data_IF_378639469770
#
_entry.id   IF_378639469770
#
_cell.length_a   1.000
_cell.length_b   1.000
_cell.length_c   1.000
_cell.angle_alpha   90.00
_cell.angle_beta   90.00
_cell.angle_gamma   90.00
#
_symmetry.space_group_name_H-M   'P 1'
#
loop_
_entity.id
_entity.type
_entity.pdbx_description
1 polymer ?
#
# COMPACT_ATOMS: atom_id res chain seq x y z
N UNK A 1 -1.55 -4.72 6.05
CA UNK A 1 -2.10 -5.83 7.14
C UNK A 1 -2.90 -4.59 7.21
N UNK A 2 -2.41 -3.56 7.61
CA UNK A 2 -3.45 -2.26 8.22
C UNK A 2 -4.25 -2.08 7.26
N UNK A 3 -4.33 -1.97 6.36
CA UNK A 3 -5.17 -1.95 5.25
C UNK A 3 -6.50 -2.34 5.22
N UNK A 4 -5.91 -4.02 5.17
CA UNK A 4 -6.83 -5.30 5.26
C UNK A 4 -7.56 -5.58 6.61
N UNK A 5 -6.82 -4.96 7.88
CA UNK A 5 -7.51 -5.31 9.02
C UNK A 5 -8.21 -3.66 9.29
N UNK A 6 -8.04 -2.38 9.06
CA UNK A 6 -8.76 -1.75 9.45
C UNK A 6 -9.61 -1.47 9.67
N UNK A 7 -10.88 -1.69 8.41
CA UNK A 7 -12.03 -1.65 8.47
C UNK A 7 -13.12 -2.67 9.34
N UNK A 8 -12.22 -3.46 9.24
CA UNK A 8 -12.38 -4.48 10.72
C UNK A 8 -12.64 -4.23 12.02
N UNK A 9 -11.53 -3.68 12.12
CA UNK A 9 -11.57 -2.71 13.91
C UNK A 9 -13.13 -1.82 13.62
N UNK A 10 -13.43 -0.97 12.90
CA UNK A 10 -14.19 0.03 12.14
C UNK A 10 -15.36 -0.65 12.76
N UNK A 11 -15.93 -1.93 12.46
CA UNK A 11 -16.85 -3.02 12.52
C UNK A 11 -16.96 -3.35 14.03
N UNK A 12 -15.89 -3.70 14.62
CA UNK A 12 -15.90 -3.99 15.84
C UNK A 12 -16.90 -2.78 17.10
N UNK A 13 -15.93 -1.68 16.43
CA UNK A 13 -16.49 -0.39 17.13
C UNK A 13 -18.02 -0.15 16.61
N UNK A 14 -18.66 -0.86 15.92
CA UNK A 14 -20.27 -0.90 15.74
C UNK A 14 -20.63 -2.06 16.22
N UNK A 15 -20.48 -2.80 16.31
CA UNK A 15 -20.50 -3.79 17.58
C UNK A 15 -21.00 -3.26 19.36
N UNK A 16 -19.88 -2.54 19.48
CA UNK A 16 -19.87 -1.81 21.33
C UNK A 16 -21.18 -0.98 20.91
N UNK A 17 -21.21 -0.11 19.74
CA UNK A 17 -22.11 0.78 19.99
C UNK A 17 -23.66 0.17 20.05
N UNK A 18 -23.46 -1.23 19.08
CA UNK A 18 -25.33 -1.99 19.18
C UNK A 18 -25.24 -2.07 20.55
N UNK A 19 -24.04 -2.73 21.05
CA UNK A 19 -24.57 -3.25 22.65
C UNK A 19 -24.97 -1.75 24.00
N UNK A 20 -24.21 -1.09 23.57
CA UNK A 20 -25.11 0.44 24.28
C UNK A 20 -26.27 0.38 24.19
N UNK A 21 -26.90 0.14 22.52
CA UNK A 21 -28.20 0.59 22.06
C UNK A 21 -29.30 -0.24 22.88
N UNK A 22 -28.93 -1.90 22.36
CA UNK A 22 -29.37 -2.49 23.34
C UNK A 22 -30.06 -2.76 24.65
N UNK A 23 -28.57 -1.81 25.64
CA UNK A 23 -29.09 -1.84 27.05
C UNK A 23 -29.94 -0.57 27.48
N UNK A 24 -29.83 0.35 26.14
CA UNK A 24 -30.62 1.36 26.53
C UNK A 24 -31.98 1.58 26.12
N UNK A 25 -32.78 0.23 25.21
CA UNK A 25 -33.54 0.13 24.86
C UNK A 25 -34.77 0.30 25.48
N UNK A 26 -34.50 -0.21 26.94
CA UNK A 26 -35.82 -0.59 27.86
C UNK A 26 -36.08 0.76 28.59
N UNK A 27 -35.18 1.73 27.99
CA UNK A 27 -35.26 2.91 28.98
C UNK A 27 -36.30 3.93 28.34
N UNK A 28 -36.69 3.54 27.01
CA UNK A 28 -36.78 4.58 25.85
C UNK A 28 -36.54 5.66 25.78
N UNK A 29 -35.35 6.39 26.20
CA UNK A 29 -34.70 7.77 25.90
C UNK A 29 -33.67 7.93 24.48
N UNK A 30 -34.62 8.29 23.58
CA UNK A 30 -34.30 8.89 22.11
C UNK A 30 -32.90 9.26 21.97
N UNK A 31 -33.01 10.17 23.29
CA UNK A 31 -31.08 11.26 23.26
C UNK A 31 -30.18 9.76 23.33
N UNK A 32 -30.53 9.27 24.52
CA UNK A 32 -29.33 8.05 25.01
C UNK A 32 -29.07 7.45 23.68
N UNK A 33 -30.01 6.69 22.54
CA UNK A 33 -29.65 5.52 21.35
C UNK A 33 -29.21 6.43 20.36
N UNK A 34 -29.38 7.91 19.99
CA UNK A 34 -28.71 8.87 19.10
C UNK A 34 -27.71 8.72 19.29
N UNK A 35 -27.16 9.47 20.29
CA UNK A 35 -25.48 8.79 21.15
C UNK A 35 -24.62 7.85 20.73
N UNK A 36 -25.30 6.93 21.39
CA UNK A 36 -24.82 5.05 21.03
C UNK A 36 -24.62 4.84 19.72
N UNK A 37 -25.68 5.64 19.15
CA UNK A 37 -25.45 5.35 17.30
C UNK A 37 -24.24 6.02 16.52
N UNK A 38 -24.37 7.39 17.13
CA UNK A 38 -23.21 8.48 16.89
C UNK A 38 -21.83 7.79 16.89
N UNK A 39 -21.62 7.07 17.96
CA UNK A 39 -20.36 6.50 18.17
C UNK A 39 -19.86 5.63 17.35
N UNK A 40 -20.75 4.25 17.11
CA UNK A 40 -20.99 3.53 16.04
C UNK A 40 -20.69 3.51 14.52
N UNK A 41 -20.83 4.84 14.46
CA UNK A 41 -21.31 5.23 12.74
C UNK A 41 -19.31 6.21 12.62
N UNK A 42 -19.35 6.85 13.70
CA UNK A 42 -18.01 7.18 13.81
C UNK A 42 -16.50 6.62 13.81
N UNK A 43 -16.99 5.37 14.56
CA UNK A 43 -16.59 4.36 14.68
C UNK A 43 -15.63 3.48 13.23
N UNK A 44 -16.58 3.64 12.71
CA UNK A 44 -16.88 2.86 11.01
C UNK A 44 -15.95 3.67 10.39
N UNK A 45 -16.59 5.02 10.35
CA UNK A 45 -15.93 6.31 9.57
C UNK A 45 -14.16 6.47 9.97
N UNK A 46 -13.84 6.19 11.32
CA UNK A 46 -12.27 6.68 11.71
C UNK A 46 -11.44 5.31 10.82
N UNK A 47 -12.38 4.00 10.57
CA UNK A 47 -11.56 2.58 10.49
C UNK A 47 -11.36 2.79 9.36
N UNK A 48 -12.81 3.54 8.22
CA UNK A 48 -12.38 3.60 6.74
C UNK A 48 -11.23 4.52 6.41
N UNK A 49 -11.03 5.87 6.72
CA UNK A 49 -10.22 6.60 6.42
C UNK A 49 -8.95 6.48 6.64
N UNK A 50 -8.26 5.31 8.20
CA UNK A 50 -7.10 5.46 8.27
C UNK A 50 -6.61 4.01 7.51
N UNK A 51 -7.65 3.23 6.92
CA UNK A 51 -7.27 1.62 6.02
C UNK A 51 -7.54 2.59 4.42
N UNK A 52 -8.25 3.61 4.26
CA UNK A 52 -7.95 3.39 2.54
C UNK A 52 -7.92 4.87 2.33
N UNK A 53 -7.40 5.61 2.72
CA UNK A 53 -7.16 7.20 2.63
C UNK A 53 -5.72 7.48 3.13
N UNK A 54 -5.14 6.50 4.15
CA UNK A 54 -3.63 7.08 4.71
C UNK A 54 -2.85 5.84 4.62
N UNK A 55 -3.29 4.21 4.74
CA UNK A 55 -2.35 3.37 5.03
C UNK A 55 -2.76 2.65 3.78
N UNK A 56 -3.63 2.96 2.71
CA UNK A 56 -3.37 2.78 1.08
C UNK A 56 -2.67 2.54 0.30
N UNK A 57 -2.83 4.52 0.04
CA UNK A 57 -1.51 4.66 -0.80
C UNK A 57 -0.56 4.95 -0.35
N UNK A 58 -0.36 5.19 0.94
CA UNK A 58 1.51 4.39 1.22
C UNK A 58 1.57 3.60 1.18
N UNK A 59 0.76 2.27 1.37
CA UNK A 59 1.22 0.92 1.05
C UNK A 59 1.76 0.70 -0.52
N UNK A 60 0.80 1.37 -0.84
CA UNK A 60 1.08 1.02 -2.85
C UNK A 60 2.09 1.74 -2.96
N UNK A 61 2.33 2.96 -2.25
CA UNK A 61 3.59 3.96 -2.90
C UNK A 61 4.98 3.08 -2.44
N UNK A 62 4.97 2.63 -1.47
CA UNK A 62 6.07 1.47 -0.82
C UNK A 62 6.16 0.16 -1.60
N UNK A 63 5.16 -0.34 -2.32
CA UNK A 63 5.61 -1.54 -3.13
C UNK A 63 6.07 -0.89 -4.50
N UNK A 64 5.11 -0.25 -4.90
CA UNK A 64 6.09 0.67 -6.53
C UNK A 64 7.64 0.76 -6.43
N UNK A 65 8.14 1.30 -4.88
CA UNK A 65 9.44 1.70 -4.77
C UNK A 65 9.86 0.33 -4.50
N UNK A 66 9.30 -0.81 -3.66
CA UNK A 66 9.93 -1.98 -3.50
C UNK A 66 10.62 -2.93 -5.01
N UNK A 67 9.57 -2.26 -5.55
CA UNK A 67 9.53 -2.92 -7.42
C UNK A 67 10.54 -2.35 -8.22
N UNK A 68 10.52 -1.08 -8.14
CA UNK A 68 11.76 -0.15 -8.61
C UNK A 68 13.42 -0.72 -8.22
N UNK A 69 13.14 -1.13 -6.60
CA UNK A 69 14.68 -1.43 -6.16
C UNK A 69 14.62 -2.65 -6.19
N UNK A 70 13.77 -3.92 -6.57
CA UNK A 70 14.14 -5.13 -7.31
C UNK A 70 14.33 -5.14 -8.55
N UNK A 71 13.90 -4.32 -9.14
CA UNK A 71 14.51 -4.33 -10.67
C UNK A 71 16.12 -4.23 -10.80
N UNK A 72 16.48 -3.00 -9.99
CA UNK A 72 17.75 -2.32 -9.89
C UNK A 72 18.60 -3.74 -9.43
N UNK A 73 18.59 -4.34 -8.40
CA UNK A 73 18.95 -5.42 -7.49
C UNK A 73 19.16 -6.73 -8.83
N UNK A 74 18.13 -6.68 -9.43
CA UNK A 74 18.02 -7.57 -11.00
C UNK A 74 19.41 -7.32 -11.98
N UNK A 75 19.23 -6.25 -11.88
CA UNK A 75 19.67 -5.60 -13.05
C UNK A 75 21.16 -5.82 -12.67
N UNK A 76 21.76 -5.36 -11.23
CA UNK A 76 23.42 -5.46 -11.33
C UNK A 76 23.66 -6.91 -10.77
N UNK A 77 22.37 -7.84 -10.22
CA UNK A 77 22.92 -9.35 -10.39
C UNK A 77 23.09 -9.74 -11.78
N UNK A 78 22.46 -9.75 -12.85
CA UNK A 78 22.86 -9.73 -14.42
C UNK A 78 23.90 -9.12 -14.94
N UNK A 79 24.37 -7.94 -14.57
CA UNK A 79 25.78 -7.57 -14.82
C UNK A 79 27.31 -8.66 -14.21
N UNK A 80 27.08 -8.49 -12.75
CA UNK A 80 27.70 -9.58 -12.25
C UNK A 80 28.32 -10.75 -13.15
N UNK A 81 26.78 -11.62 -13.41
CA UNK A 81 27.10 -12.87 -14.02
C UNK A 81 27.46 -12.72 -15.64
N UNK A 82 27.49 -11.57 -15.97
CA UNK A 82 27.53 -11.33 -17.54
C UNK A 82 29.24 -11.41 -17.48
N UNK A 83 29.95 -10.31 -16.69
CA UNK A 83 31.20 -10.38 -16.29
C UNK A 83 31.96 -11.62 -15.96
N UNK A 84 31.53 -12.76 -14.88
CA UNK A 84 31.96 -13.69 -14.32
C UNK A 84 31.97 -14.50 -15.96
N UNK A 85 31.22 -15.07 -16.54
CA UNK A 85 30.83 -15.55 -17.90
C UNK A 85 31.72 -14.95 -18.92
N UNK A 86 32.86 -13.52 -18.63
CA UNK A 86 33.90 -13.58 -19.87
C UNK A 86 32.79 -12.57 -20.90
N UNK A 87 31.52 -12.15 -20.76
CA UNK A 87 31.23 -11.56 -21.82
C UNK A 87 31.74 -10.46 -22.63
N UNK A 88 31.70 -10.08 -23.84
CA UNK A 88 32.45 -8.35 -24.28
C UNK A 88 31.57 -7.59 -22.99
N UNK A 89 32.13 -6.37 -22.79
CA UNK A 89 31.64 -5.48 -22.65
C UNK A 89 30.66 -4.68 -22.86
N UNK A 90 30.36 -4.59 -24.71
CA UNK A 90 29.51 -3.96 -25.04
C UNK A 90 28.38 -5.03 -24.94
N UNK A 91 28.18 -6.45 -25.86
CA UNK A 91 27.09 -7.12 -25.50
C UNK A 91 26.98 -7.16 -23.86
N UNK A 92 27.21 -7.08 -22.96
CA UNK A 92 27.11 -7.22 -21.48
C UNK A 92 25.91 -5.79 -21.43
N UNK A 93 26.49 -4.37 -22.07
CA UNK A 93 25.82 -2.91 -22.16
C UNK A 93 24.40 -3.01 -23.15
N UNK A 94 24.50 -3.98 -23.99
CA UNK A 94 23.72 -4.17 -24.91
C UNK A 94 22.44 -4.85 -23.93
N UNK A 95 22.19 -6.09 -23.47
CA UNK A 95 21.47 -6.61 -22.69
C UNK A 95 21.22 -5.61 -21.26
N UNK A 96 21.55 -5.07 -20.86
CA UNK A 96 21.67 -4.09 -19.87
C UNK A 96 20.80 -3.23 -20.35
N UNK A 97 20.87 -2.54 -21.77
CA UNK A 97 19.84 -1.47 -22.21
C UNK A 97 18.68 -2.13 -22.42
N UNK A 98 18.41 -3.67 -22.48
CA UNK A 98 17.13 -4.11 -22.51
C UNK A 98 16.32 -3.75 -21.60
N UNK A 99 16.74 -3.93 -20.27
CA UNK A 99 15.83 -4.13 -19.13
C UNK A 99 15.57 -2.31 -18.91
N UNK A 100 16.14 -1.23 -19.29
CA UNK A 100 16.03 0.10 -19.23
C UNK A 100 14.97 1.07 -19.86
N UNK A 101 13.86 1.24 -19.08
CA UNK A 101 12.70 2.09 -20.23
C UNK A 101 12.92 2.96 -20.84
N UNK A 102 12.54 2.96 -22.18
CA UNK A 102 12.99 3.37 -23.69
C UNK A 102 12.94 4.76 -23.41
N UNK A 103 12.38 5.54 -22.58
CA UNK A 103 12.49 7.09 -22.14
C UNK A 103 13.98 7.22 -21.40
N UNK A 104 14.10 6.27 -20.76
CA UNK A 104 15.69 6.70 -19.71
C UNK A 104 16.57 6.17 -21.07
N UNK A 105 16.21 4.95 -21.90
CA UNK A 105 17.38 4.71 -23.01
C UNK A 105 17.53 6.27 -23.66
N UNK A 106 16.67 6.60 -24.36
CA UNK A 106 16.51 8.23 -25.42
C UNK A 106 17.97 8.86 -24.64
N UNK A 107 17.61 9.33 -23.34
CA UNK A 107 18.31 10.08 -22.76
C UNK A 107 20.01 9.80 -22.56
N UNK A 108 20.27 8.19 -22.37
CA UNK A 108 21.48 7.79 -21.90
C UNK A 108 22.39 7.53 -23.07
N UNK A 109 21.61 7.77 -24.38
CA UNK A 109 21.80 7.46 -26.42
C UNK A 109 22.34 8.52 -26.16
N UNK A 110 21.66 10.31 -25.94
CA UNK A 110 21.67 11.32 -26.22
C UNK A 110 22.98 11.74 -25.44
N UNK A 111 24.16 11.38 -24.35
CA UNK A 111 24.94 12.02 -23.32
C UNK A 111 25.85 10.95 -23.52
N UNK A 112 26.24 9.89 -24.83
CA UNK A 112 26.84 9.06 -24.80
C UNK A 112 27.85 9.30 -26.52
#
# INVERSE_FOLDING_TARGET
LIKVYGPGYGLVGTLVGQVGMFGKLASADIGALGNALALAVVATMYGAIIANAVCGPIGDKLALRSSEEMLNRELMLQAILSIQAGDNPRVTQDKMMAFVPATVRSKMKLAA
#
